data_IF_511134148826
#
_entry.id   IF_511134148826
#
_cell.length_a   1.000
_cell.length_b   1.000
_cell.length_c   1.000
_cell.angle_alpha   90.00
_cell.angle_beta   90.00
_cell.angle_gamma   90.00
#
_symmetry.space_group_name_H-M   'P 1'
#
loop_
_entity.id
_entity.type
_entity.pdbx_description
1 polymer ?
#
# COMPACT_ATOMS: atom_id res chain seq x y z
N UNK A 1 5.15 0.47 16.07
CA UNK A 1 3.64 0.78 14.74
C UNK A 1 4.62 0.87 13.66
N UNK A 2 3.76 -0.28 12.77
CA UNK A 2 4.29 -0.59 11.49
C UNK A 2 2.60 -1.41 10.52
N UNK A 3 1.36 -1.52 11.04
CA UNK A 3 0.22 -1.45 10.45
C UNK A 3 -0.05 -0.69 9.66
N UNK A 4 0.44 0.71 9.60
CA UNK A 4 0.23 1.49 8.14
C UNK A 4 0.36 1.29 6.86
N UNK A 5 1.60 0.73 6.20
CA UNK A 5 2.09 0.30 5.35
C UNK A 5 1.52 -0.87 4.46
N UNK A 6 1.22 -1.46 5.66
CA UNK A 6 0.17 -3.33 5.68
C UNK A 6 -1.37 -2.81 5.33
N UNK A 7 -1.85 -1.53 5.79
CA UNK A 7 -2.97 -1.19 5.89
C UNK A 7 -3.48 -0.80 4.64
N UNK A 8 -2.53 0.23 4.17
CA UNK A 8 -2.40 1.00 2.53
C UNK A 8 -2.44 -0.25 1.71
N UNK A 9 -1.24 -1.37 1.72
CA UNK A 9 -1.89 -2.07 1.01
C UNK A 9 -2.62 -2.97 0.90
N UNK A 10 -3.27 -3.23 1.71
CA UNK A 10 -4.12 -4.40 1.67
C UNK A 10 -5.68 -3.17 1.17
N UNK A 11 -6.16 -2.02 1.89
CA UNK A 11 -6.59 -1.24 1.05
C UNK A 11 -6.46 -1.01 -0.16
N UNK A 12 -5.34 -0.56 -1.09
CA UNK A 12 -5.02 -0.71 -2.22
C UNK A 12 -5.82 -2.00 -3.15
N UNK A 13 -5.16 -3.13 -2.65
CA UNK A 13 -5.51 -4.39 -2.83
C UNK A 13 -7.39 -4.84 -3.26
N UNK A 14 -8.10 -3.99 -1.84
CA UNK A 14 -9.40 -4.15 -1.88
C UNK A 14 -9.96 -3.31 -2.96
N UNK A 15 -9.95 -2.02 -3.04
CA UNK A 15 -10.30 -1.06 -3.90
C UNK A 15 -9.87 -1.61 -5.69
N UNK A 16 -8.74 -2.53 -6.03
CA UNK A 16 -8.64 -3.12 -7.15
C UNK A 16 -9.79 -4.41 -7.30
N UNK A 17 -10.05 -4.75 -5.99
CA UNK A 17 -11.08 -6.06 -5.98
C UNK A 17 -12.55 -5.71 -6.16
N UNK A 18 -13.02 -4.28 -5.73
CA UNK A 18 -14.03 -4.01 -5.85
C UNK A 18 -14.11 -3.53 -7.16
N UNK A 19 -13.02 -2.80 -8.47
CA UNK A 19 -13.09 -2.33 -9.73
C UNK A 19 -13.44 -3.61 -10.25
N UNK A 20 -12.79 -4.76 -10.21
CA UNK A 20 -13.01 -5.95 -10.73
C UNK A 20 -13.90 -6.68 -10.93
N UNK A 21 -14.56 -6.13 -9.74
CA UNK A 21 -16.74 -7.01 -9.05
C UNK A 21 -17.10 -6.03 -9.78
N UNK A 22 -16.89 -4.82 -10.79
CA UNK A 22 -18.06 -4.21 -11.22
C UNK A 22 -18.33 -2.92 -9.87
N UNK A 23 -18.08 -3.43 -8.65
CA UNK A 23 -18.92 -2.57 -7.77
C UNK A 23 -18.50 -1.53 -7.42
N UNK A 24 -17.32 -1.07 -8.00
CA UNK A 24 -16.95 0.49 -8.13
C UNK A 24 -16.45 0.74 -9.80
N UNK A 25 -16.41 1.96 -9.95
CA UNK A 25 -16.31 2.19 -11.19
C UNK A 25 -14.25 2.76 -11.07
N UNK A 26 -13.54 2.36 -11.81
CA UNK A 26 -12.16 2.92 -11.92
C UNK A 26 -11.92 4.17 -11.80
N UNK A 27 -12.05 4.72 -11.53
CA UNK A 27 -11.67 6.27 -11.17
C UNK A 27 -10.18 6.45 -10.84
N UNK A 28 -8.78 5.81 -11.44
CA UNK A 28 -7.61 5.88 -10.97
C UNK A 28 -6.93 6.47 -9.83
N UNK A 29 -7.68 5.58 -8.63
CA UNK A 29 -7.55 6.44 -7.34
C UNK A 29 -6.42 5.59 -6.97
N UNK A 30 -5.71 6.41 -6.28
CA UNK A 30 -4.23 5.73 -5.77
C UNK A 30 -4.13 6.01 -4.24
N UNK A 31 -3.59 4.79 -3.43
CA UNK A 31 -3.42 4.91 -1.70
C UNK A 31 -2.43 5.48 -1.59
N UNK A 32 -1.90 6.76 -0.67
CA UNK A 32 -0.73 6.65 -0.35
C UNK A 32 -0.23 6.54 1.11
N UNK A 33 0.48 5.72 1.20
CA UNK A 33 1.31 5.85 2.80
C UNK A 33 2.94 6.52 3.32
N UNK A 34 2.35 7.06 4.06
CA UNK A 34 3.16 8.10 4.72
C UNK A 34 4.45 7.34 5.58
N UNK A 35 5.65 6.93 5.77
CA UNK A 35 6.57 5.84 6.73
C UNK A 35 7.55 6.93 6.99
N UNK A 36 7.70 6.67 8.66
CA UNK A 36 9.09 7.24 8.92
C UNK A 36 10.22 5.96 8.37
N UNK A 37 11.31 6.37 8.66
CA UNK A 37 12.45 5.30 8.14
C UNK A 37 12.56 4.72 9.42
N UNK A 38 12.60 4.83 10.56
CA UNK A 38 12.36 3.63 11.85
C UNK A 38 11.18 3.09 11.02
N UNK A 39 10.38 3.31 11.11
CA UNK A 39 9.01 1.95 10.81
C UNK A 39 9.40 1.04 9.07
N UNK A 40 10.36 1.69 8.12
CA UNK A 40 10.33 0.24 7.20
C UNK A 40 11.11 -0.50 7.78
N UNK A 41 12.07 -0.22 8.64
CA UNK A 41 12.90 -1.75 9.03
C UNK A 41 11.63 -2.98 10.23
N UNK A 42 10.54 -2.55 10.08
CA UNK A 42 9.73 -2.93 10.58
C UNK A 42 9.57 -4.62 9.81
N UNK A 43 9.43 -5.69 10.10
CA UNK A 43 8.95 -6.68 9.09
C UNK A 43 7.55 -7.02 8.59
N UNK A 44 6.98 -6.11 8.78
CA UNK A 44 5.81 -5.43 8.62
C UNK A 44 5.54 -4.73 7.35
N UNK A 45 6.64 -3.87 7.35
CA UNK A 45 6.44 -3.15 6.27
C UNK A 45 7.23 -3.41 5.04
N UNK A 46 8.36 -4.66 5.37
CA UNK A 46 8.64 -5.59 3.92
C UNK A 46 7.72 -6.62 3.42
N UNK A 47 6.78 -7.28 4.76
CA UNK A 47 5.86 -7.89 4.35
C UNK A 47 4.69 -7.43 3.01
N UNK A 48 4.46 -5.48 3.74
CA UNK A 48 3.42 -5.33 2.54
C UNK A 48 4.04 -5.02 1.16
N UNK A 49 5.52 -4.45 1.06
CA UNK A 49 6.06 -4.06 -0.43
C UNK A 49 6.29 -5.32 -0.60
N UNK A 50 6.21 -6.60 -0.35
CA UNK A 50 6.40 -7.92 -0.62
C UNK A 50 4.67 -8.28 -1.65
N UNK A 51 3.63 -7.69 -0.82
CA UNK A 51 2.38 -8.17 -1.30
C UNK A 51 1.92 -7.06 -2.19
N UNK A 52 2.66 -6.01 -2.31
CA UNK A 52 2.47 -5.03 -3.39
C UNK A 52 3.10 -5.49 -4.39
N UNK A 53 4.33 -5.88 -4.49
CA UNK A 53 4.60 -6.59 -5.56
C UNK A 53 4.59 -7.87 -6.65
N UNK A 54 3.96 -8.74 -5.57
CA UNK A 54 3.57 -10.08 -6.07
C UNK A 54 2.49 -9.60 -6.57
N UNK A 55 1.07 -8.57 -5.77
CA UNK A 55 0.00 -8.25 -6.68
C UNK A 55 -0.29 -7.33 -7.76
N UNK A 56 1.03 -7.11 -8.38
CA UNK A 56 0.82 -5.63 -9.35
C UNK A 56 0.10 -4.52 -8.96
N UNK A 57 0.12 -4.47 -7.63
CA UNK A 57 -0.42 -2.94 -7.18
C UNK A 57 -0.31 -1.60 -7.99
N UNK A 58 -0.44 -1.08 -8.66
CA UNK A 58 -0.27 0.29 -9.86
C UNK A 58 -1.15 1.32 -8.97
N UNK A 59 -1.86 1.09 -8.00
CA UNK A 59 -2.44 1.86 -7.43
C UNK A 59 -1.80 2.19 -5.62
N UNK A 60 -1.14 2.03 -5.26
CA UNK A 60 -0.29 2.37 -3.87
C UNK A 60 0.97 2.59 -4.08
N UNK A 61 1.31 3.75 -3.43
CA UNK A 61 2.74 4.71 -3.25
C UNK A 61 3.39 4.62 -1.90
N UNK A 62 4.25 4.07 -1.49
CA UNK A 62 4.43 4.17 -0.27
C UNK A 62 6.23 5.36 -0.14
N UNK A 63 5.76 6.06 0.73
CA UNK A 63 6.39 6.94 0.77
C UNK A 63 7.03 7.65 2.16
N UNK A 64 8.58 6.96 1.95
CA UNK A 64 9.86 7.00 3.26
C UNK A 64 10.03 8.31 3.74
N UNK A 65 9.55 9.18 3.88
CA UNK A 65 9.99 10.23 5.08
C UNK A 65 11.95 9.86 5.37
N UNK A 66 12.57 10.08 4.88
CA UNK A 66 14.21 9.68 5.29
C UNK A 66 14.24 10.87 5.90
N UNK A 67 14.72 11.27 7.83
CA UNK A 67 15.55 12.11 8.24
C UNK A 67 16.79 12.54 7.59
N UNK A 68 17.10 13.73 7.08
CA UNK A 68 18.75 13.99 6.93
C UNK A 68 18.45 15.26 7.65
#
# INVERSE_FOLDING_TARGET
MGPGPLTAVYQARFMRYLEYRGMLEHQGRKVWAFLGDGEMDQPESLAAISVAGRERLDNVTLLTMATR
#
